data_IF_218533854400
#
_entry.id   IF_218533854400
#
_cell.length_a   1.000
_cell.length_b   1.000
_cell.length_c   1.000
_cell.angle_alpha   90.00
_cell.angle_beta   90.00
_cell.angle_gamma   90.00
#
_symmetry.space_group_name_H-M   'P 1'
#
loop_
_entity.id
_entity.type
_entity.pdbx_description
1 polymer ?
#
# COMPACT_ATOMS: atom_id res chain seq x y z
N UNK A 1 11.15 22.07 -7.24
CA UNK A 1 11.66 20.55 -6.83
C UNK A 1 10.97 19.56 -6.28
N UNK A 2 10.06 18.85 -6.77
CA UNK A 2 9.45 17.53 -6.14
C UNK A 2 9.61 15.85 -6.57
N UNK A 3 9.33 15.23 -5.56
CA UNK A 3 9.61 13.73 -5.63
C UNK A 3 8.49 12.90 -5.06
N UNK A 4 8.06 11.80 -5.58
CA UNK A 4 7.11 10.76 -5.00
C UNK A 4 7.59 9.62 -5.03
N UNK A 5 6.68 8.72 -4.13
CA UNK A 5 7.11 7.76 -4.01
C UNK A 5 5.45 6.72 -4.08
N UNK A 6 5.55 6.10 -4.69
CA UNK A 6 4.16 5.56 -5.43
C UNK A 6 4.28 3.68 -4.64
N UNK A 7 3.48 3.51 -3.57
CA UNK A 7 3.63 1.80 -3.01
C UNK A 7 2.72 1.54 -3.22
N UNK A 8 1.48 2.11 -3.49
CA UNK A 8 0.05 1.29 -3.84
C UNK A 8 -0.69 1.61 -5.20
N UNK A 9 -0.28 1.90 -5.91
CA UNK A 9 -0.62 2.13 -7.55
C UNK A 9 -1.52 1.03 -8.01
N UNK A 10 -2.05 0.29 -7.97
CA UNK A 10 -3.05 -0.48 -8.21
C UNK A 10 -4.11 0.45 -8.29
N UNK A 11 -5.22 -0.37 -9.52
CA UNK A 11 -6.51 0.37 -9.58
C UNK A 11 -7.71 0.43 -8.17
N UNK A 12 -8.02 1.41 -8.09
CA UNK A 12 -9.26 1.06 -6.46
C UNK A 12 -9.91 0.01 -6.73
N UNK A 13 -10.18 -0.46 -7.55
CA UNK A 13 -11.33 -1.90 -7.81
C UNK A 13 -10.71 -3.05 -7.30
N UNK A 14 -9.29 -2.94 -7.43
CA UNK A 14 -8.04 -3.93 -6.45
C UNK A 14 -7.72 -3.34 -5.27
N UNK A 15 -7.99 -2.71 -4.90
CA UNK A 15 -7.52 -1.91 -3.39
C UNK A 15 -6.34 -1.37 -2.87
N UNK A 16 -5.96 -0.83 -4.63
CA UNK A 16 -4.88 0.07 -4.58
C UNK A 16 -5.65 1.78 -4.21
N UNK A 17 -4.72 2.55 -3.36
CA UNK A 17 -5.21 3.75 -2.65
C UNK A 17 -4.36 4.62 -3.24
N UNK A 18 -3.59 4.18 -3.58
CA UNK A 18 -2.06 5.56 -4.27
C UNK A 18 -2.51 5.61 -5.65
N UNK A 19 -2.00 6.51 -6.27
CA UNK A 19 -2.33 6.92 -7.74
C UNK A 19 -1.07 6.27 -8.45
N UNK A 20 -1.33 6.50 -9.64
CA UNK A 20 -0.51 5.51 -10.71
C UNK A 20 0.24 6.30 -11.72
N UNK A 21 -0.48 7.57 -11.73
CA UNK A 21 0.08 8.89 -12.22
C UNK A 21 1.35 9.25 -11.79
N UNK A 22 2.46 9.97 -12.57
CA UNK A 22 3.47 10.17 -12.04
C UNK A 22 3.10 11.50 -11.56
N UNK A 23 3.58 12.77 -10.71
CA UNK A 23 3.02 14.00 -10.01
C UNK A 23 4.08 14.87 -9.86
N UNK A 24 5.56 13.53 -9.77
CA UNK A 24 6.68 14.61 -9.47
C UNK A 24 7.53 15.28 -10.67
N UNK A 25 8.77 15.59 -10.25
CA UNK A 25 10.10 16.03 -11.28
C UNK A 25 10.90 14.88 -11.42
N UNK A 26 10.42 13.42 -10.05
CA UNK A 26 10.61 12.34 -9.86
C UNK A 26 9.93 11.39 -9.33
N UNK A 27 9.69 10.20 -9.77
CA UNK A 27 8.39 9.71 -8.91
C UNK A 27 9.00 7.88 -8.91
N UNK A 28 9.37 7.52 -7.85
CA UNK A 28 9.19 6.28 -7.59
C UNK A 28 8.68 4.84 -7.11
N UNK A 29 8.77 4.00 -8.21
CA UNK A 29 7.50 3.20 -7.91
C UNK A 29 8.24 1.46 -7.46
N UNK A 30 8.67 1.63 -6.36
CA UNK A 30 9.33 0.74 -5.72
C UNK A 30 8.39 -0.50 -5.82
N UNK A 31 9.08 -2.07 -5.97
CA UNK A 31 8.49 -3.24 -6.46
C UNK A 31 7.00 -2.87 -7.54
N UNK A 32 7.74 -2.20 -8.63
CA UNK A 32 6.35 -1.44 -9.57
C UNK A 32 5.53 -0.55 -8.83
N UNK A 33 5.77 -0.16 -7.42
CA UNK A 33 4.42 0.12 -6.73
C UNK A 33 3.20 -0.21 -6.74
N UNK A 34 3.22 -1.68 -6.36
CA UNK A 34 1.85 -1.87 -5.99
C UNK A 34 1.54 -3.10 -5.01
N UNK A 35 2.80 -3.76 -5.02
CA UNK A 35 2.59 -5.09 -4.27
C UNK A 35 4.18 -5.17 -2.96
N UNK A 36 3.59 -4.77 -1.87
CA UNK A 36 4.81 -4.34 -1.06
C UNK A 36 5.41 -5.51 -0.30
N UNK A 37 6.88 -5.86 0.43
CA UNK A 37 7.00 -7.12 0.47
C UNK A 37 6.20 -6.66 2.30
N UNK A 38 5.56 -8.26 2.81
CA UNK A 38 5.28 -8.16 4.13
C UNK A 38 4.13 -7.63 4.18
N UNK A 39 3.37 -6.83 3.31
CA UNK A 39 1.55 -6.61 3.13
C UNK A 39 1.04 -7.90 2.66
N UNK A 40 1.54 -9.00 2.31
CA UNK A 40 0.97 -10.31 2.44
C UNK A 40 1.21 -11.41 3.49
N UNK A 41 1.98 -11.11 4.68
CA UNK A 41 2.16 -11.74 5.68
C UNK A 41 0.87 -12.13 6.45
N UNK A 42 0.33 -13.11 6.38
CA UNK A 42 -0.37 -13.90 7.72
C UNK A 42 -1.78 -12.77 8.27
N UNK A 43 -2.52 -12.78 7.18
CA UNK A 43 -3.91 -11.81 7.51
C UNK A 43 -4.70 -12.09 9.38
N UNK A 44 -4.63 -13.40 9.41
CA UNK A 44 -4.43 -14.70 10.24
C UNK A 44 -3.86 -13.64 11.54
N UNK A 45 -2.89 -13.14 11.54
CA UNK A 45 -2.29 -12.01 12.77
C UNK A 45 -2.76 -11.20 12.90
N UNK A 46 -2.89 -10.61 12.09
CA UNK A 46 -3.29 -9.17 12.14
C UNK A 46 -5.02 -9.12 12.77
N UNK A 47 -5.55 -10.16 12.20
CA UNK A 47 -6.99 -10.36 12.90
C UNK A 47 -7.17 -10.64 14.26
N UNK A 48 -5.81 -11.49 14.61
CA UNK A 48 -5.92 -12.21 16.30
C UNK A 48 -5.48 -10.96 17.28
N UNK A 49 -4.37 -10.10 16.61
CA UNK A 49 -4.01 -9.29 17.41
C UNK A 49 -4.55 -7.76 17.49
N UNK A 50 -5.38 -7.51 16.52
CA UNK A 50 -5.96 -6.17 16.42
C UNK A 50 -7.45 -6.09 16.50
N UNK A 51 -8.04 -7.34 16.21
CA UNK A 51 -9.11 -7.77 15.79
C UNK A 51 -9.89 -7.73 14.49
N UNK A 52 -10.97 -8.17 14.53
CA UNK A 52 -11.69 -8.27 12.94
C UNK A 52 -11.46 -6.60 12.25
N UNK A 53 -12.07 -5.85 12.52
CA UNK A 53 -12.03 -4.87 11.97
C UNK A 53 -11.00 -3.90 11.38
N UNK A 54 -9.65 -3.70 12.80
CA UNK A 54 -8.84 -3.10 12.47
C UNK A 54 -7.11 -3.89 11.42
N UNK A 55 -7.77 -5.27 12.13
CA UNK A 55 -6.93 -5.85 11.34
C UNK A 55 -7.12 -6.28 9.27
N UNK A 56 -8.48 -6.10 9.61
CA UNK A 56 -9.03 -6.03 8.00
C UNK A 56 -8.32 -4.75 7.63
N UNK A 57 -8.35 -3.43 7.98
CA UNK A 57 -8.23 -1.91 7.69
C UNK A 57 -6.64 -2.33 7.52
N UNK A 58 -6.19 -2.90 8.32
CA UNK A 58 -4.55 -2.80 8.42
C UNK A 58 -4.15 -3.33 7.22
N UNK A 59 -5.10 -4.78 6.50
CA UNK A 59 -4.53 -5.49 5.61
C UNK A 59 -4.55 -4.74 4.11
N UNK A 60 -5.55 -4.47 3.93
CA UNK A 60 -6.14 -3.87 2.86
C UNK A 60 -4.78 -2.05 2.40
N UNK A 61 -4.50 -1.63 3.95
CA UNK A 61 -4.35 -0.37 3.86
C UNK A 61 -2.56 -0.78 3.68
N UNK A 62 -1.77 -1.84 4.02
CA UNK A 62 -0.57 -1.82 4.09
C UNK A 62 0.41 -1.54 3.07
N UNK A 63 -0.17 -1.71 1.66
CA UNK A 63 0.54 -1.18 0.67
C UNK A 63 0.98 0.35 0.62
N UNK A 64 -0.58 0.99 0.84
CA UNK A 64 -0.75 2.41 1.13
C UNK A 64 0.34 2.86 2.02
N UNK A 65 0.78 2.68 2.82
CA UNK A 65 1.17 2.92 4.47
C UNK A 65 2.81 3.27 4.16
N UNK A 66 3.12 1.96 3.25
CA UNK A 66 4.87 1.99 2.81
C UNK A 66 5.43 2.96 2.30
N UNK A 67 4.97 3.90 2.09
CA UNK A 67 5.56 5.57 1.06
C UNK A 67 5.52 6.10 2.78
N UNK A 68 5.14 6.09 3.80
CA UNK A 68 4.81 6.78 5.13
C UNK A 68 6.26 6.48 5.88
#
# INVERSE_FOLDING_TARGET
>A
YVDGIHSDASDIMCFGFGMSLSGGHVDFFPINGRKQPGCNADKFKSFISDGLNEGARRVVSCNHQRSL
#
